data_IF_962301945807
#
_entry.id   IF_962301945807
#
_cell.length_a   1.000
_cell.length_b   1.000
_cell.length_c   1.000
_cell.angle_alpha   90.00
_cell.angle_beta   90.00
_cell.angle_gamma   90.00
#
_symmetry.space_group_name_H-M   'P 1'
#
loop_
_entity.id
_entity.type
_entity.pdbx_description
1 polymer ?
#
# COMPACT_ATOMS: atom_id res chain seq x y z
N UNK A 1 14.66 6.99 -0.97
CA UNK A 1 13.71 7.33 0.60
C UNK A 1 12.49 8.24 0.62
N UNK A 2 12.85 9.31 -0.14
CA UNK A 2 11.43 10.26 -0.23
C UNK A 2 11.08 9.95 -1.35
N UNK A 3 11.28 9.01 -2.51
CA UNK A 3 10.32 8.33 -3.34
C UNK A 3 10.08 7.31 -3.03
N UNK A 4 10.59 6.38 -2.21
CA UNK A 4 9.97 4.73 -1.82
C UNK A 4 8.78 5.58 -0.73
N UNK A 5 8.99 5.80 0.46
CA UNK A 5 8.05 6.77 1.27
C UNK A 5 6.68 6.94 0.02
N UNK A 6 6.88 8.05 -0.92
CA UNK A 6 5.90 8.52 -1.39
C UNK A 6 5.21 7.66 -2.06
N UNK A 7 5.91 6.53 -2.81
CA UNK A 7 4.86 5.36 -3.37
C UNK A 7 4.37 4.02 -2.30
N UNK A 8 4.83 4.18 -0.75
CA UNK A 8 4.44 3.36 0.03
C UNK A 8 2.71 4.03 0.55
N UNK A 9 2.75 5.08 0.74
CA UNK A 9 1.67 6.20 0.57
C UNK A 9 0.73 6.17 -0.01
N UNK A 10 1.06 6.63 -1.18
CA UNK A 10 0.16 6.20 -2.14
C UNK A 10 -0.27 5.55 -2.62
N UNK A 11 0.14 3.90 -2.48
CA UNK A 11 -0.46 2.59 -2.33
C UNK A 11 -1.52 2.36 -1.67
N UNK A 12 -1.04 2.91 0.05
CA UNK A 12 -2.06 2.88 0.76
C UNK A 12 -3.34 3.70 1.14
N UNK A 13 -3.01 4.95 0.15
CA UNK A 13 -4.27 6.05 -0.12
C UNK A 13 -5.07 5.22 -1.20
N UNK A 14 -4.67 5.48 -2.10
CA UNK A 14 -4.91 4.41 -3.37
C UNK A 14 -6.18 3.14 -3.17
N UNK A 15 -5.47 2.51 -2.56
CA UNK A 15 -5.98 0.99 -2.01
C UNK A 15 -7.50 1.22 -0.90
N UNK A 16 -6.79 1.73 -0.27
CA UNK A 16 -7.79 2.36 0.93
C UNK A 16 -9.03 3.16 0.15
N UNK A 17 -8.95 4.39 -0.95
CA UNK A 17 -10.05 4.52 -1.28
C UNK A 17 -10.66 3.61 -2.19
N UNK A 18 -9.89 3.22 -3.07
CA UNK A 18 -11.11 1.88 -3.77
C UNK A 18 -11.57 0.56 -3.50
N UNK A 19 -11.17 0.49 -1.87
CA UNK A 19 -11.64 -0.28 -1.33
C UNK A 19 -13.14 0.26 -0.59
N UNK A 20 -13.02 1.18 -0.17
CA UNK A 20 -14.16 2.19 0.39
C UNK A 20 -14.81 2.41 -0.97
N UNK A 21 -14.96 2.91 -1.98
CA UNK A 21 -15.24 2.51 -3.40
C UNK A 21 -16.22 1.98 -3.56
N UNK A 22 -15.54 0.33 -3.14
CA UNK A 22 -15.73 -1.37 -3.75
C UNK A 22 -16.80 -1.86 -2.62
N UNK A 23 -17.35 -1.18 -1.86
CA UNK A 23 -18.27 -1.13 -0.47
C UNK A 23 -17.80 -1.72 0.79
N UNK A 24 -16.50 -1.60 1.08
CA UNK A 24 -15.99 -2.09 2.37
C UNK A 24 -16.88 -1.23 3.42
N UNK A 25 -17.22 -2.58 4.19
CA UNK A 25 -18.23 -1.86 5.72
C UNK A 25 -17.78 -1.07 6.25
N UNK A 26 -17.12 -0.59 6.77
CA UNK A 26 -16.76 0.70 7.26
C UNK A 26 -15.46 0.97 6.89
N UNK A 27 -15.06 2.56 7.34
CA UNK A 27 -13.31 3.20 7.39
C UNK A 27 -12.33 1.97 7.55
N UNK A 28 -12.40 1.20 8.95
CA UNK A 28 -11.48 0.71 9.25
C UNK A 28 -11.02 -0.92 8.28
N UNK A 29 -11.82 -1.55 7.74
CA UNK A 29 -12.06 -2.31 6.91
C UNK A 29 -11.25 -1.88 5.66
N UNK A 30 -11.61 -0.13 5.19
CA UNK A 30 -10.96 -0.37 3.85
C UNK A 30 -9.31 0.33 4.32
N UNK A 31 -9.34 0.52 5.41
CA UNK A 31 -7.71 0.82 5.78
C UNK A 31 -6.89 -0.99 5.29
N UNK A 32 -7.51 -1.51 6.36
CA UNK A 32 -6.98 -3.41 6.17
C UNK A 32 -6.59 -3.33 4.89
N UNK A 33 -7.03 -3.07 3.77
CA UNK A 33 -6.94 -3.22 2.39
C UNK A 33 -5.77 -2.24 2.12
N UNK A 34 -5.92 -1.08 2.09
CA UNK A 34 -4.59 -0.48 1.97
C UNK A 34 -3.32 -0.58 2.97
N UNK A 35 -3.31 -1.61 4.22
CA UNK A 35 -2.41 -1.90 4.68
C UNK A 35 -1.71 -3.02 4.46
N UNK A 36 -2.93 -4.03 3.48
CA UNK A 36 -2.46 -5.38 3.46
C UNK A 36 -1.08 -4.99 2.17
N UNK A 37 -1.84 -3.97 1.23
CA UNK A 37 -1.13 -3.23 0.17
C UNK A 37 -0.01 -2.80 0.61
N UNK A 38 -0.06 -1.83 1.50
CA UNK A 38 1.62 -1.68 2.31
C UNK A 38 2.51 -2.05 2.13
N UNK A 39 2.23 -2.97 3.26
CA UNK A 39 3.07 -4.38 3.35
C UNK A 39 3.82 -5.06 2.23
N UNK A 40 2.64 -5.40 1.46
CA UNK A 40 3.09 -6.24 -0.22
C UNK A 40 4.00 -5.70 -0.83
N UNK A 41 3.53 -3.82 -0.63
CA UNK A 41 4.81 -3.12 -1.53
C UNK A 41 5.67 -2.85 -0.80
N UNK A 42 6.12 -2.93 0.05
CA UNK A 42 7.62 -2.86 1.13
C UNK A 42 7.87 -4.25 1.30
N UNK A 43 7.37 -5.01 1.37
CA UNK A 43 7.97 -6.49 0.91
C UNK A 43 8.94 -6.48 -0.17
N UNK A 44 8.04 -5.74 -1.02
CA UNK A 44 8.19 -6.18 -2.65
C UNK A 44 9.89 -5.35 -3.15
N UNK A 45 9.85 -4.33 -2.47
CA UNK A 45 10.74 -3.44 -2.25
C UNK A 45 11.96 -4.12 -2.09
N UNK A 46 11.93 -4.53 -0.71
CA UNK A 46 12.98 -5.00 0.07
C UNK A 46 13.41 -6.26 -0.66
N UNK A 47 12.61 -6.80 -1.25
CA UNK A 47 13.08 -8.29 -2.22
C UNK A 47 13.62 -8.03 -3.55
N UNK A 48 13.06 -7.14 -4.01
CA UNK A 48 13.94 -6.23 -5.23
C UNK A 48 14.69 -5.53 -5.42
N UNK A 49 14.41 -4.36 -4.58
CA UNK A 49 15.66 -3.45 -4.77
C UNK A 49 16.93 -4.06 -4.62
N UNK A 50 16.93 -4.96 -3.88
CA UNK A 50 18.57 -5.40 -3.87
C UNK A 50 19.30 -6.24 -4.89
N UNK A 51 18.48 -6.81 -5.65
CA UNK A 51 18.50 -7.74 -7.11
C UNK A 51 19.54 -6.46 -8.25
N UNK A 52 19.16 -5.40 -7.90
CA UNK A 52 19.28 -4.26 -9.52
C UNK A 52 20.50 -3.01 -8.82
N UNK A 53 21.09 -3.85 -7.58
CA UNK A 53 22.18 -2.63 -7.18
C UNK A 53 23.54 -3.70 -7.06
#
# INVERSE_FOLDING_TARGET
MLRDLAVLVAVFVVVSAIAGLAGAANLGTALTFGTIAFATVLVGMMLYRDRDA
#
